data_IF_586488736852
#
_entry.id   IF_586488736852
#
_cell.length_a   1.000
_cell.length_b   1.000
_cell.length_c   1.000
_cell.angle_alpha   90.00
_cell.angle_beta   90.00
_cell.angle_gamma   90.00
#
_symmetry.space_group_name_H-M   'P 1'
#
loop_
_entity.id
_entity.type
_entity.pdbx_description
1 polymer ?
#
# COMPACT_ATOMS: atom_id res chain seq x y z
N UNK A 1 -54.91 43.20 63.36
CA UNK A 1 -53.36 43.53 62.77
C UNK A 1 -53.44 41.84 62.29
N UNK A 2 -53.76 41.21 61.07
CA UNK A 2 -53.53 39.99 60.97
C UNK A 2 -52.29 39.57 59.81
N UNK A 3 -52.02 38.44 60.03
CA UNK A 3 -50.40 37.90 60.05
C UNK A 3 -50.75 37.07 58.74
N UNK A 4 -50.01 37.28 57.83
CA UNK A 4 -49.84 36.11 56.57
C UNK A 4 -48.82 36.21 56.41
N UNK A 5 -48.45 34.58 56.56
CA UNK A 5 -47.17 33.63 56.54
C UNK A 5 -46.81 33.35 55.02
N UNK A 6 -46.57 33.80 53.84
CA UNK A 6 -46.25 32.86 52.64
C UNK A 6 -45.27 31.96 53.04
N UNK A 7 -45.51 30.85 53.06
CA UNK A 7 -44.74 29.79 52.75
C UNK A 7 -44.13 29.26 51.09
N UNK A 8 -43.36 29.57 51.15
CA UNK A 8 -42.43 29.71 49.48
C UNK A 8 -42.04 28.05 49.31
N UNK A 9 -42.73 26.96 48.58
CA UNK A 9 -42.14 25.86 48.36
C UNK A 9 -41.50 25.78 47.34
N UNK A 10 -39.96 25.09 47.83
CA UNK A 10 -39.27 25.09 46.81
C UNK A 10 -39.58 23.47 46.04
N UNK A 11 -39.52 23.89 44.90
CA UNK A 11 -39.77 22.51 43.99
C UNK A 11 -38.28 22.62 43.50
N UNK A 12 -37.30 21.27 44.14
CA UNK A 12 -36.32 20.86 43.89
C UNK A 12 -36.94 19.44 42.20
N UNK A 13 -36.99 20.49 41.82
CA UNK A 13 -37.10 19.55 40.45
C UNK A 13 -35.57 18.20 40.03
N UNK A 14 -35.60 17.21 40.73
CA UNK A 14 -33.92 16.57 40.10
C UNK A 14 -34.30 16.15 39.09
N UNK A 15 -33.52 16.42 37.89
CA UNK A 15 -33.04 15.58 36.58
C UNK A 15 -32.52 14.64 37.00
N UNK A 16 -33.05 13.44 37.09
CA UNK A 16 -32.43 12.36 36.70
C UNK A 16 -31.85 12.44 34.93
N UNK A 17 -30.69 12.69 34.84
CA UNK A 17 -30.08 12.57 33.86
C UNK A 17 -30.01 10.95 33.05
N UNK A 18 -31.06 10.43 32.81
CA UNK A 18 -30.36 9.04 32.56
C UNK A 18 -29.23 8.40 31.37
N UNK A 19 -27.75 8.65 32.61
CA UNK A 19 -26.84 8.24 31.61
C UNK A 19 -26.74 6.53 31.33
N UNK A 20 -27.59 6.35 30.33
CA UNK A 20 -27.44 5.29 29.63
C UNK A 20 -25.89 4.95 29.21
N UNK A 21 -25.42 3.52 29.86
CA UNK A 21 -23.99 3.12 28.85
C UNK A 21 -24.01 3.12 27.17
N UNK A 22 -23.54 3.67 26.71
CA UNK A 22 -23.28 3.04 25.16
C UNK A 22 -23.12 1.70 24.59
N UNK A 23 -24.04 1.25 24.31
CA UNK A 23 -23.54 -0.32 24.00
C UNK A 23 -22.96 -0.70 22.68
N UNK A 24 -23.15 -1.77 21.94
CA UNK A 24 -22.48 -2.28 20.60
C UNK A 24 -23.86 -2.51 19.85
N UNK A 25 -25.10 -2.47 20.64
CA UNK A 25 -26.38 -2.48 19.83
C UNK A 25 -27.01 -0.99 19.66
N UNK A 26 -26.22 0.07 20.08
CA UNK A 26 -26.33 1.68 20.03
C UNK A 26 -25.58 2.11 18.56
N UNK A 27 -24.67 1.46 18.22
CA UNK A 27 -23.84 1.82 17.08
C UNK A 27 -24.42 1.83 15.65
N UNK A 28 -24.08 2.36 14.76
CA UNK A 28 -24.49 2.36 13.34
C UNK A 28 -24.23 0.92 13.22
N UNK A 29 -24.80 0.59 11.73
CA UNK A 29 -24.06 -0.50 10.94
C UNK A 29 -22.87 0.00 10.47
N UNK A 30 -22.36 -1.36 9.76
CA UNK A 30 -21.17 -0.66 8.46
C UNK A 30 -21.00 -0.94 7.42
N UNK A 31 -22.46 -0.47 6.88
CA UNK A 31 -22.75 -0.65 5.68
C UNK A 31 -22.14 0.62 4.38
N UNK A 32 -21.74 1.90 5.21
CA UNK A 32 -21.19 2.78 4.44
C UNK A 32 -19.58 2.46 4.47
N UNK A 33 -19.12 1.69 5.86
CA UNK A 33 -17.45 1.02 5.41
C UNK A 33 -17.35 -0.11 4.46
N UNK A 34 -18.31 -0.68 4.19
CA UNK A 34 -18.46 -1.51 3.29
C UNK A 34 -18.50 -1.03 1.99
N UNK A 35 -19.22 -0.55 1.46
CA UNK A 35 -19.20 0.47 0.32
C UNK A 35 -17.70 1.27 -0.13
N UNK A 36 -17.01 1.91 0.49
CA UNK A 36 -16.03 1.88 0.97
C UNK A 36 -14.78 1.16 0.66
N UNK A 37 -14.74 0.06 1.19
CA UNK A 37 -13.81 -1.20 1.10
C UNK A 37 -14.40 -1.71 -0.50
N UNK A 38 -15.74 -1.97 -1.02
CA UNK A 38 -15.91 -1.98 -2.66
C UNK A 38 -14.87 -1.41 -3.00
N UNK A 39 -15.10 0.06 -3.12
CA UNK A 39 -14.94 0.86 -4.32
C UNK A 39 -13.16 1.23 -4.70
N UNK A 40 -12.94 1.18 -2.93
CA UNK A 40 -11.05 0.26 -3.20
C UNK A 40 -10.46 -0.57 -4.03
N UNK A 41 -11.60 -1.35 -3.57
CA UNK A 41 -11.35 -2.63 -3.84
C UNK A 41 -11.41 -3.16 -5.71
N UNK A 42 -12.84 -2.36 -6.35
CA UNK A 42 -13.12 -2.69 -7.41
C UNK A 42 -11.99 -1.40 -8.52
N UNK A 43 -11.20 -0.42 -7.62
CA UNK A 43 -10.19 -0.02 -8.37
C UNK A 43 -9.04 -0.43 -7.98
N UNK A 44 -8.66 -1.59 -6.97
CA UNK A 44 -7.21 -2.25 -6.96
C UNK A 44 -7.05 -3.26 -7.43
N UNK A 45 -8.54 -4.38 -7.82
CA UNK A 45 -8.41 -5.46 -8.12
C UNK A 45 -8.15 -5.66 -9.80
N UNK A 46 -8.22 -4.16 -10.57
CA UNK A 46 -8.92 -3.88 -11.71
C UNK A 46 -7.14 -4.16 -12.52
N UNK A 47 -6.44 -3.89 -11.27
CA UNK A 47 -4.93 -3.89 -11.66
C UNK A 47 -4.04 -5.19 -11.84
N UNK A 48 -5.07 -6.35 -11.37
CA UNK A 48 -4.85 -7.89 -11.57
C UNK A 48 -4.77 -8.03 -12.81
N UNK A 49 -6.41 -7.64 -13.67
CA UNK A 49 -5.87 -7.92 -15.30
C UNK A 49 -5.14 -6.83 -15.95
N UNK A 50 -4.38 -5.96 -15.65
CA UNK A 50 -3.29 -5.47 -16.30
C UNK A 50 -1.89 -5.68 -16.36
N UNK A 51 -1.60 -6.55 -15.05
CA UNK A 51 -0.58 -7.04 -15.04
C UNK A 51 -0.37 -8.60 -15.53
N UNK A 52 -1.82 -9.11 -15.55
CA UNK A 52 -1.68 -10.25 -16.92
C UNK A 52 -1.31 -9.94 -17.81
N UNK A 53 -2.07 -8.31 -17.87
CA UNK A 53 -1.82 -8.14 -19.81
C UNK A 53 -0.73 -8.02 -20.10
N UNK A 54 0.28 -7.35 -19.31
CA UNK A 54 2.11 -7.02 -19.18
C UNK A 54 2.35 -8.66 -19.34
N UNK A 55 2.31 -9.77 -18.22
CA UNK A 55 2.61 -11.01 -18.45
C UNK A 55 2.71 -11.34 -19.87
N UNK A 56 1.41 -11.27 -20.59
CA UNK A 56 1.06 -12.44 -21.90
C UNK A 56 1.94 -11.18 -22.62
N UNK A 57 2.01 -9.56 -22.98
CA UNK A 57 2.55 -8.90 -23.57
C UNK A 57 4.08 -9.69 -23.43
N UNK A 58 4.82 -9.64 -22.36
CA UNK A 58 6.29 -10.33 -22.32
C UNK A 58 6.51 -11.72 -22.58
N UNK A 59 5.73 -12.21 -22.44
CA UNK A 59 5.29 -13.47 -23.28
C UNK A 59 5.78 -13.59 -24.68
N UNK A 60 5.24 -12.54 -25.06
CA UNK A 60 4.92 -12.42 -26.78
C UNK A 60 6.62 -11.98 -26.55
N UNK A 61 6.82 -11.05 -26.17
CA UNK A 61 8.42 -10.63 -26.33
C UNK A 61 9.35 -12.01 -26.11
N UNK A 62 8.90 -12.90 -25.46
CA UNK A 62 10.26 -13.85 -25.43
C UNK A 62 9.84 -14.55 -26.13
N UNK A 63 8.74 -15.03 -26.78
CA UNK A 63 8.45 -16.09 -28.17
C UNK A 63 8.74 -15.01 -29.52
N UNK A 64 9.11 -13.83 -29.56
CA UNK A 64 9.61 -13.37 -30.51
C UNK A 64 11.43 -12.88 -30.56
N UNK A 65 11.91 -13.32 -29.32
CA UNK A 65 13.07 -12.64 -29.29
C UNK A 65 14.58 -12.25 -30.22
N UNK A 66 14.87 -13.49 -30.80
CA UNK A 66 15.73 -13.25 -32.35
C UNK A 66 15.04 -12.43 -33.04
N UNK A 67 13.83 -12.29 -33.53
CA UNK A 67 13.53 -11.26 -34.59
C UNK A 67 13.76 -9.96 -34.08
N UNK A 68 12.96 -9.60 -32.29
CA UNK A 68 13.05 -8.42 -31.87
C UNK A 68 14.60 -7.80 -31.74
N UNK A 69 15.49 -8.96 -31.48
CA UNK A 69 16.54 -8.38 -30.97
C UNK A 69 17.58 -7.69 -32.74
N UNK A 70 17.20 -8.28 -33.64
CA UNK A 70 17.80 -7.95 -35.07
C UNK A 70 17.16 -6.39 -35.26
N UNK A 71 15.90 -6.23 -35.31
CA UNK A 71 15.49 -5.13 -35.18
C UNK A 71 15.53 -3.94 -33.64
N UNK A 72 15.93 -4.32 -32.99
CA UNK A 72 16.23 -3.43 -31.50
C UNK A 72 16.36 -2.28 -32.29
N UNK A 73 16.05 -1.37 -31.72
CA UNK A 73 17.34 0.24 -31.37
C UNK A 73 17.50 0.21 -30.52
N UNK A 74 18.74 -0.35 -30.72
CA UNK A 74 20.26 -0.32 -29.68
C UNK A 74 20.84 0.76 -29.30
N UNK A 75 20.22 2.04 -30.04
CA UNK A 75 20.83 3.36 -29.01
C UNK A 75 19.62 3.69 -28.17
N UNK A 76 18.32 3.67 -27.87
CA UNK A 76 17.36 3.62 -27.49
C UNK A 76 17.76 4.14 -25.81
N UNK A 77 18.76 3.51 -25.02
CA UNK A 77 19.18 3.87 -23.34
C UNK A 77 20.80 3.87 -24.28
N UNK A 78 20.97 5.18 -22.95
CA UNK A 78 22.53 5.26 -23.13
C UNK A 78 22.50 4.97 -21.23
N UNK A 79 23.66 4.14 -21.52
CA UNK A 79 24.05 3.85 -20.05
C UNK A 79 25.37 4.65 -19.61
N UNK A 80 25.24 5.29 -18.19
CA UNK A 80 26.41 5.72 -17.70
C UNK A 80 26.81 4.60 -16.58
N UNK A 81 27.48 4.04 -16.66
CA UNK A 81 27.86 2.18 -15.32
C UNK A 81 26.39 1.66 -15.79
N UNK A 82 26.26 1.29 -14.19
CA UNK A 82 24.91 0.51 -14.16
C UNK A 82 23.39 0.97 -14.78
N UNK A 83 23.71 2.32 -14.64
CA UNK A 83 21.85 2.96 -15.14
C UNK A 83 22.21 3.52 -15.98
N UNK A 84 20.91 3.80 -17.01
CA UNK A 84 20.36 4.38 -18.27
C UNK A 84 20.71 6.10 -17.56
N UNK A 85 20.73 6.67 -18.58
CA UNK A 85 20.77 8.24 -18.67
C UNK A 85 19.37 9.35 -17.90
N UNK A 86 18.56 8.75 -18.69
CA UNK A 86 17.15 8.94 -18.99
C UNK A 86 17.01 9.71 -17.38
N UNK A 87 16.18 11.22 -17.45
CA UNK A 87 15.43 11.81 -16.12
C UNK A 87 14.13 11.53 -16.15
N UNK A 88 13.23 11.81 -14.93
CA UNK A 88 12.17 11.61 -14.35
C UNK A 88 11.59 12.60 -15.31
N UNK A 89 11.76 13.76 -15.86
CA UNK A 89 11.19 15.06 -16.35
C UNK A 89 11.59 14.78 -18.15
N UNK A 90 11.88 14.13 -18.81
CA UNK A 90 11.80 13.74 -20.01
C UNK A 90 10.36 12.98 -20.68
N UNK A 91 9.83 13.90 -21.35
CA UNK A 91 8.95 13.65 -22.29
C UNK A 91 9.17 12.53 -23.73
N UNK A 92 9.09 11.30 -22.90
CA UNK A 92 10.10 9.76 -24.02
C UNK A 92 9.31 9.03 -23.73
N UNK A 93 8.55 8.41 -22.73
CA UNK A 93 7.78 7.40 -22.41
C UNK A 93 8.56 6.57 -21.81
N UNK A 94 10.51 6.34 -21.71
CA UNK A 94 11.19 5.95 -21.23
C UNK A 94 11.16 5.55 -20.03
N UNK A 95 10.81 4.15 -19.55
CA UNK A 95 11.59 3.60 -18.72
C UNK A 95 12.61 3.89 -17.87
N UNK A 96 13.21 4.18 -16.53
CA UNK A 96 14.63 4.04 -15.84
C UNK A 96 14.94 2.52 -16.06
N UNK A 97 16.13 2.09 -16.74
CA UNK A 97 16.82 1.02 -16.91
C UNK A 97 18.01 0.97 -15.84
N UNK A 98 18.17 -0.13 -14.90
CA UNK A 98 19.32 -0.84 -14.59
C UNK A 98 19.82 -1.82 -15.58
N UNK A 99 21.22 -1.88 -15.03
CA UNK A 99 21.69 -3.59 -15.39
C UNK A 99 22.99 -3.71 -14.46
N UNK A 100 22.60 -4.09 -13.35
CA UNK A 100 23.58 -3.89 -11.89
C UNK A 100 24.66 -4.88 -12.34
N UNK A 101 25.94 -4.17 -11.62
CA UNK A 101 27.61 -4.85 -11.89
C UNK A 101 27.36 -5.69 -11.25
N UNK A 102 26.70 -6.93 -10.95
CA UNK A 102 26.92 -8.31 -10.69
C UNK A 102 25.99 -9.29 -11.34
N UNK A 103 25.25 -8.61 -12.88
CA UNK A 103 25.18 -9.18 -14.04
C UNK A 103 25.90 -10.59 -14.11
N UNK A 104 25.28 -11.80 -13.84
CA UNK A 104 25.86 -13.02 -14.23
C UNK A 104 26.00 -12.67 -16.03
N UNK A 105 26.12 -11.84 -16.85
CA UNK A 105 26.12 -12.20 -18.18
C UNK A 105 25.89 -11.01 -19.16
N UNK A 106 27.01 -9.85 -18.78
CA UNK A 106 26.22 -8.20 -18.98
C UNK A 106 26.15 -8.68 -20.61
N UNK A 107 26.09 -9.42 -21.37
CA UNK A 107 26.22 -9.34 -23.24
C UNK A 107 24.81 -9.47 -22.79
N UNK A 108 24.08 -10.77 -22.44
CA UNK A 108 22.76 -11.09 -22.21
C UNK A 108 21.75 -10.30 -21.34
N UNK A 109 21.73 -9.73 -20.59
CA UNK A 109 21.43 -8.30 -19.75
C UNK A 109 21.31 -7.51 -20.98
N UNK A 110 22.44 -6.79 -21.83
CA UNK A 110 21.92 -5.86 -22.29
C UNK A 110 21.01 -6.48 -23.70
N UNK A 111 21.38 -7.89 -24.16
CA UNK A 111 20.19 -8.35 -24.85
C UNK A 111 18.41 -8.10 -24.83
N UNK A 112 18.66 -8.54 -23.62
CA UNK A 112 17.40 -8.60 -22.41
C UNK A 112 17.14 -7.13 -22.67
N UNK A 113 17.13 -6.27 -22.48
CA UNK A 113 16.96 -4.48 -22.45
C UNK A 113 16.65 -4.67 -23.73
N UNK A 114 17.26 -4.68 -25.21
CA UNK A 114 16.75 -4.85 -26.74
C UNK A 114 15.39 -5.50 -26.57
N UNK A 115 15.62 -6.39 -26.66
CA UNK A 115 14.33 -7.69 -26.98
C UNK A 115 12.85 -6.92 -26.10
N UNK A 116 13.35 -6.39 -25.01
CA UNK A 116 12.19 -5.94 -24.18
C UNK A 116 11.67 -4.28 -24.08
N UNK A 117 12.61 -3.53 -24.95
CA UNK A 117 11.77 -2.46 -25.60
C UNK A 117 10.63 -1.72 -25.57
N UNK A 118 10.15 -2.56 -26.45
CA UNK A 118 8.80 -2.49 -26.29
C UNK A 118 7.75 -2.01 -24.97
N UNK A 119 8.04 -2.67 -23.34
CA UNK A 119 7.65 -3.14 -22.61
C UNK A 119 7.77 -1.69 -22.13
N UNK A 120 8.35 -0.14 -22.59
CA UNK A 120 8.22 1.06 -22.15
C UNK A 120 6.97 1.91 -22.45
N UNK A 121 6.40 1.34 -23.63
CA UNK A 121 5.17 1.80 -24.17
C UNK A 121 4.12 1.13 -23.60
N UNK A 122 4.38 -0.15 -22.84
CA UNK A 122 3.35 -0.94 -22.33
C UNK A 122 2.77 -0.16 -21.00
N UNK A 123 3.97 -0.64 -20.47
CA UNK A 123 4.28 0.29 -19.07
C UNK A 123 3.47 1.55 -19.04
N UNK A 124 3.72 2.61 -19.90
CA UNK A 124 3.42 3.80 -20.19
C UNK A 124 2.01 3.59 -20.21
N UNK A 125 1.33 2.87 -20.99
CA UNK A 125 0.12 3.02 -20.81
C UNK A 125 -1.18 2.36 -19.74
N UNK A 126 -0.57 1.18 -19.00
CA UNK A 126 -1.03 1.05 -17.71
C UNK A 126 -1.02 1.82 -16.79
N UNK A 127 0.03 2.82 -16.99
CA UNK A 127 0.39 3.56 -15.52
C UNK A 127 -0.55 4.74 -16.19
N UNK A 128 -0.67 5.39 -17.65
CA UNK A 128 -1.54 6.73 -17.83
C UNK A 128 -3.18 6.22 -17.77
N UNK A 129 -3.69 5.11 -17.68
CA UNK A 129 -4.84 4.55 -17.23
C UNK A 129 -5.63 4.70 -15.71
N UNK A 130 -4.46 4.52 -14.97
CA UNK A 130 -4.62 4.14 -13.86
C UNK A 130 -4.40 5.22 -13.00
N UNK A 131 -4.59 5.78 -12.23
CA UNK A 131 -4.29 7.54 -11.69
C UNK A 131 -3.92 6.72 -10.18
N UNK A 132 -4.04 5.36 -9.69
CA UNK A 132 -3.59 5.05 -8.34
C UNK A 132 -2.47 4.05 -8.60
N UNK A 133 -1.99 4.18 -9.72
CA UNK A 133 -0.32 3.51 -9.61
C UNK A 133 0.74 4.72 -9.61
N UNK A 134 1.46 4.18 -8.78
CA UNK A 134 3.09 5.08 -8.56
C UNK A 134 3.98 4.25 -9.74
N UNK A 135 4.09 3.09 -9.84
CA UNK A 135 5.06 2.68 -10.76
C UNK A 135 4.66 1.06 -11.87
N UNK A 136 5.19 0.81 -12.72
CA UNK A 136 5.25 -0.46 -13.58
C UNK A 136 7.01 -0.84 -14.02
N UNK A 137 7.02 -1.92 -13.64
CA UNK A 137 8.49 -2.25 -13.15
C UNK A 137 8.00 -3.98 -13.80
N UNK A 138 9.68 -4.23 -14.36
CA UNK A 138 10.12 -5.78 -14.94
C UNK A 138 11.64 -6.10 -14.18
N UNK A 139 11.60 -7.10 -13.22
CA UNK A 139 12.93 -7.04 -12.63
C UNK A 139 13.22 -8.77 -13.21
N UNK A 140 14.49 -9.24 -13.23
CA UNK A 140 14.75 -10.46 -14.06
C UNK A 140 16.27 -10.71 -13.33
N UNK A 141 16.69 -12.54 -13.37
CA UNK A 141 16.97 -12.71 -13.00
C UNK A 141 18.75 -12.64 -13.70
N UNK A 142 18.42 -11.52 -14.60
CA UNK A 142 20.33 -11.43 -15.34
C UNK A 142 20.20 -10.07 -14.27
N UNK A 143 19.81 -9.61 -13.14
CA UNK A 143 19.98 -8.35 -12.89
C UNK A 143 19.74 -7.08 -13.50
N UNK A 144 18.39 -7.36 -14.60
CA UNK A 144 18.22 -6.06 -15.31
C UNK A 144 16.85 -5.66 -15.08
N UNK A 145 16.75 -4.24 -14.27
CA UNK A 145 15.47 -3.76 -13.65
C UNK A 145 14.91 -2.65 -14.50
N UNK A 146 13.55 -2.42 -14.82
CA UNK A 146 13.04 -1.31 -15.82
C UNK A 146 11.94 -1.23 -15.20
N UNK A 147 11.62 0.23 -14.63
CA UNK A 147 10.46 0.98 -13.58
C UNK A 147 10.34 2.38 -14.93
N UNK A 148 8.95 2.23 -14.87
CA UNK A 148 8.24 3.49 -15.13
C UNK A 148 7.42 3.98 -14.35
N UNK A 149 6.82 5.35 -14.13
CA UNK A 149 7.90 6.48 -15.12
C UNK A 149 9.30 6.47 -14.06
N UNK A 150 10.42 7.14 -15.15
CA UNK A 150 11.68 7.27 -14.98
C UNK A 150 12.12 7.78 -13.38
N UNK A 151 12.67 7.51 -12.70
CA UNK A 151 13.21 7.76 -11.37
C UNK A 151 14.88 8.21 -11.50
N UNK A 152 15.37 8.86 -10.49
CA UNK A 152 16.77 9.20 -10.13
C UNK A 152 17.43 8.12 -9.65
N UNK A 153 17.58 6.78 -10.37
CA UNK A 153 18.69 5.85 -9.68
C UNK A 153 19.59 6.13 -8.89
N UNK A 154 20.52 7.27 -9.76
CA UNK A 154 21.86 7.28 -9.45
C UNK A 154 22.12 8.22 -8.68
N UNK A 155 21.34 8.54 -7.81
CA UNK A 155 21.06 8.81 -6.25
C UNK A 155 20.61 7.76 -5.54
N UNK A 156 19.95 6.83 -5.91
CA UNK A 156 18.88 6.05 -4.96
C UNK A 156 19.36 4.55 -5.06
N UNK A 157 19.79 4.35 -5.97
CA UNK A 157 20.41 2.90 -5.97
C UNK A 157 22.06 2.73 -5.97
N UNK A 158 22.15 1.17 -5.58
CA UNK A 158 23.81 1.01 -5.89
C UNK A 158 24.13 0.52 -7.01
N UNK A 159 24.99 0.36 -7.81
CA UNK A 159 25.60 -0.32 -9.27
C UNK A 159 25.82 -2.08 -9.21
N UNK A 160 25.41 -2.51 -7.24
CA UNK A 160 25.78 -3.81 -7.48
C UNK A 160 24.38 -4.01 -6.59
N UNK A 161 23.50 -3.39 -6.79
CA UNK A 161 21.99 -4.10 -6.33
C UNK A 161 21.64 -5.56 -6.97
N UNK A 162 21.08 -6.50 -5.46
CA UNK A 162 20.69 -7.54 -5.97
C UNK A 162 19.39 -7.58 -6.27
N UNK A 163 18.83 -7.38 -7.21
CA UNK A 163 17.15 -7.56 -7.57
C UNK A 163 16.58 -9.18 -7.33
N UNK A 164 17.31 -9.51 -7.01
CA UNK A 164 16.51 -11.18 -6.62
C UNK A 164 16.48 -11.43 -5.31
N UNK A 165 16.89 -10.56 -4.97
CA UNK A 165 17.21 -10.84 -2.88
C UNK A 165 16.15 -9.55 -2.31
N UNK A 166 15.42 -9.31 -3.12
CA UNK A 166 13.80 -8.38 -3.03
C UNK A 166 13.03 -9.24 -2.92
N UNK A 167 11.89 -8.65 -2.08
CA UNK A 167 10.54 -9.18 -1.78
C UNK A 167 9.71 -8.76 -2.94
N UNK A 168 9.60 -7.80 -3.63
CA UNK A 168 9.66 -7.70 -5.18
C UNK A 168 9.82 -8.88 -6.17
N UNK A 169 10.97 -9.38 -5.98
CA UNK A 169 11.27 -10.64 -6.67
C UNK A 169 10.92 -12.05 -6.40
N UNK A 170 11.48 -12.39 -4.91
CA UNK A 170 11.32 -13.62 -4.54
C UNK A 170 9.92 -14.24 -4.34
N UNK A 171 8.86 -13.26 -3.79
CA UNK A 171 7.89 -13.29 -3.32
C UNK A 171 6.50 -13.55 -5.04
N UNK A 172 7.37 -13.84 -6.12
CA UNK A 172 6.79 -13.98 -7.25
C UNK A 172 7.63 -15.63 -7.64
N UNK A 173 8.71 -16.04 -7.16
CA UNK A 173 9.25 -17.10 -7.30
C UNK A 173 8.22 -18.37 -7.60
N UNK A 174 8.99 -19.61 -7.96
CA UNK A 174 8.33 -20.87 -7.62
C UNK A 174 7.90 -21.42 -6.26
N UNK A 175 9.43 -21.06 -5.46
CA UNK A 175 9.06 -21.26 -3.79
C UNK A 175 8.11 -21.19 -3.11
N UNK A 176 7.41 -19.05 -3.31
CA UNK A 176 6.83 -18.59 -2.75
C UNK A 176 5.36 -18.53 -3.59
N UNK A 177 5.48 -18.90 -4.92
CA UNK A 177 4.17 -18.42 -5.52
C UNK A 177 3.92 -20.03 -6.57
N UNK A 178 3.92 -20.98 -6.52
CA UNK A 178 4.03 -22.36 -6.69
C UNK A 178 2.61 -22.36 -7.64
N UNK A 179 1.93 -21.26 -7.97
CA UNK A 179 0.52 -21.37 -8.26
C UNK A 179 1.10 -20.58 -9.74
N UNK A 180 2.22 -19.32 -9.65
CA UNK A 180 1.98 -18.52 -10.98
C UNK A 180 1.63 -17.93 -11.35
N UNK A 181 0.37 -17.07 -10.32
CA UNK A 181 -0.58 -16.51 -10.45
C UNK A 181 0.19 -14.57 -9.87
N UNK A 182 -0.58 -13.70 -10.56
CA UNK A 182 -0.55 -12.44 -9.65
C UNK A 182 -0.96 -12.74 -8.35
N UNK A 183 0.32 -11.67 -6.87
CA UNK A 183 0.42 -11.69 -5.73
C UNK A 183 0.56 -10.88 -5.46
N UNK A 184 -0.78 -10.20 -4.53
CA UNK A 184 -0.03 -9.04 -3.60
C UNK A 184 1.02 -9.43 -2.73
N UNK A 185 2.21 -8.45 -2.45
CA UNK A 185 2.87 -8.56 -0.95
C UNK A 185 1.64 -8.18 -0.30
N UNK A 186 1.82 -8.82 0.66
CA UNK A 186 0.69 -9.06 2.10
C UNK A 186 1.36 -7.18 2.90
N UNK A 187 2.42 -7.19 3.13
CA UNK A 187 3.29 -6.28 3.84
C UNK A 187 3.57 -4.68 2.92
N UNK A 188 3.20 -3.74 3.66
CA UNK A 188 3.90 -2.15 2.96
C UNK A 188 5.27 -2.33 3.31
N UNK A 189 6.05 -1.97 2.24
CA UNK A 189 7.59 -2.07 2.57
C UNK A 189 7.74 -0.48 1.94
N UNK A 190 9.10 0.09 2.04
CA UNK A 190 9.77 0.91 1.53
C UNK A 190 10.11 0.64 0.03
N UNK A 191 9.52 1.38 -1.09
CA UNK A 191 10.03 1.63 -1.97
C UNK A 191 11.73 2.31 -1.98
N UNK A 192 12.80 1.29 -2.62
CA UNK A 192 13.65 1.72 -2.87
C UNK A 192 13.98 2.57 -3.58
N UNK A 193 13.04 2.62 -4.79
CA UNK A 193 13.35 4.20 -6.23
C UNK A 193 12.48 5.49 -5.39
N UNK A 194 12.17 5.31 -4.28
CA UNK A 194 11.77 6.83 -3.62
C UNK A 194 10.11 7.07 -3.36
N UNK A 195 9.34 6.21 -3.74
CA UNK A 195 8.32 6.26 -3.72
C UNK A 195 7.16 6.64 -2.11
N UNK A 196 7.84 5.87 -1.78
CA UNK A 196 7.74 5.85 0.26
C UNK A 196 7.11 4.81 0.64
N UNK A 197 6.36 4.59 0.85
CA UNK A 197 5.37 3.47 0.87
C UNK A 197 4.60 2.68 0.30
N UNK A 198 4.77 1.62 -0.20
CA UNK A 198 4.11 1.07 -0.98
C UNK A 198 3.94 -0.14 -0.74
N UNK A 199 2.69 -0.96 -1.66
CA UNK A 199 1.96 -1.97 -1.90
C UNK A 199 2.01 -2.42 -2.92
N UNK A 200 2.46 -3.80 -3.18
CA UNK A 200 2.65 -4.36 -4.60
C UNK A 200 2.36 -5.28 -5.09
N UNK A 201 1.83 -5.29 -6.09
CA UNK A 201 1.23 -6.23 -7.10
C UNK A 201 2.05 -6.95 -7.92
N UNK A 202 2.90 -7.98 -7.80
CA UNK A 202 3.74 -8.98 -8.50
C UNK A 202 2.77 -10.41 -9.53
N UNK A 203 3.81 -10.27 -10.66
CA UNK A 203 3.51 -11.82 -11.62
C UNK A 203 4.69 -11.90 -12.40
N UNK A 204 5.03 -13.58 -11.78
CA UNK A 204 6.08 -13.97 -12.42
C UNK A 204 5.57 -13.92 -14.11
N UNK A 205 6.89 -14.27 -15.10
CA UNK A 205 6.70 -14.51 -16.25
C UNK A 205 7.85 -15.54 -16.70
N UNK A 206 7.36 -16.71 -17.05
CA UNK A 206 8.13 -17.73 -17.27
C UNK A 206 8.45 -18.04 -19.02
N UNK A 207 9.76 -18.51 -19.17
CA UNK A 207 10.10 -19.15 -20.50
C UNK A 207 10.21 -20.64 -20.13
N UNK A 208 9.61 -21.49 -20.72
CA UNK A 208 9.08 -22.68 -20.11
C UNK A 208 9.32 -22.97 -18.65
N UNK A 209 10.55 -23.57 -18.04
CA UNK A 209 10.65 -23.77 -16.73
C UNK A 209 11.17 -22.79 -15.71
N UNK A 210 11.92 -21.96 -16.56
CA UNK A 210 13.06 -20.46 -15.94
C UNK A 210 12.15 -19.67 -15.44
N UNK A 211 12.30 -18.91 -14.80
CA UNK A 211 11.74 -17.32 -14.26
C UNK A 211 12.32 -16.76 -14.88
N UNK A 212 12.02 -15.73 -15.81
CA UNK A 212 12.68 -14.96 -17.31
C UNK A 212 12.26 -13.51 -16.68
N UNK A 213 11.05 -13.07 -15.83
CA UNK A 213 11.34 -11.98 -15.14
C UNK A 213 10.29 -11.78 -14.15
N UNK A 214 10.19 -10.93 -13.42
CA UNK A 214 8.80 -10.78 -12.36
C UNK A 214 8.47 -9.06 -12.48
N UNK A 215 7.33 -8.71 -13.08
CA UNK A 215 6.50 -8.28 -13.51
C UNK A 215 6.09 -7.24 -12.20
N UNK A 216 5.61 -5.78 -11.86
CA UNK A 216 5.16 -5.86 -10.62
C UNK A 216 4.12 -3.92 -11.16
N UNK A 217 3.68 -3.64 -10.41
CA UNK A 217 2.36 -2.63 -10.11
C UNK A 217 2.35 -2.29 -8.36
N UNK A 218 3.29 -0.60 -8.19
CA UNK A 218 2.95 -0.61 -6.80
C UNK A 218 1.91 0.80 -6.96
N UNK A 219 1.22 1.12 -5.57
CA UNK A 219 0.21 1.54 -5.13
C UNK A 219 1.12 2.30 -4.07
N UNK A 220 1.26 3.79 -4.04
CA UNK A 220 1.56 4.38 -2.91
C UNK A 220 0.39 4.14 -1.52
N UNK A 221 1.14 4.27 -0.10
CA UNK A 221 0.11 3.97 0.87
C UNK A 221 -0.49 5.82 1.02
N UNK A 222 -0.01 6.59 0.57
CA UNK A 222 0.07 8.04 0.37
C UNK A 222 -1.13 8.30 -0.45
N UNK A 223 -1.06 7.60 -1.65
CA UNK A 223 -2.35 7.73 -2.58
C UNK A 223 -3.59 7.07 -1.96
N UNK A 224 -3.45 5.50 -1.60
CA UNK A 224 -4.41 5.18 -0.47
C UNK A 224 -5.13 6.16 -0.10
N UNK A 225 -4.18 6.62 1.38
CA UNK A 225 -4.96 7.80 2.49
C UNK A 225 -5.66 8.70 1.11
N UNK A 226 -5.19 9.25 -0.07
CA UNK A 226 -5.80 11.07 -0.03
C UNK A 226 -6.86 10.22 -1.29
N UNK A 227 -6.64 9.24 -2.37
CA UNK A 227 -8.22 9.11 -2.68
C UNK A 227 -8.87 8.55 -2.18
N UNK A 228 -8.93 7.78 -0.78
CA UNK A 228 -10.04 6.94 -0.14
C UNK A 228 -10.75 7.30 0.85
N UNK A 229 -9.84 7.54 1.69
CA UNK A 229 -9.75 8.10 3.14
C UNK A 229 -10.20 9.51 3.46
N UNK A 230 -9.13 10.43 2.89
CA UNK A 230 -9.12 12.06 3.02
C UNK A 230 -10.43 12.94 2.55
N UNK A 231 -11.01 12.33 1.52
CA UNK A 231 -12.35 12.71 1.03
C UNK A 231 -13.65 12.27 1.53
N UNK A 232 -13.63 11.27 2.55
CA UNK A 232 -15.05 11.18 3.42
C UNK A 232 -14.98 11.58 5.09
N UNK A 233 -15.65 12.10 5.16
CA UNK A 233 -16.15 12.52 6.54
C UNK A 233 -16.36 11.65 7.69
N UNK A 234 -15.05 12.15 8.88
CA UNK A 234 -14.80 10.81 10.16
C UNK A 234 -13.47 10.32 9.77
N UNK A 235 -13.36 10.27 10.75
CA UNK A 235 -11.61 9.29 11.16
C UNK A 235 -11.20 7.87 10.77
N UNK A 236 -10.74 7.37 9.76
CA UNK A 236 -10.17 6.49 8.78
C UNK A 236 -8.85 5.83 9.29
N UNK A 237 -8.57 4.60 9.38
CA UNK A 237 -7.09 3.64 9.13
C UNK A 237 -7.63 2.07 8.63
N UNK A 238 -6.64 2.42 7.99
CA UNK A 238 -6.62 0.53 7.48
C UNK A 238 -5.40 0.22 8.30
N UNK A 239 -5.84 -1.21 8.92
CA UNK A 239 -4.52 -2.02 9.39
C UNK A 239 -4.22 -3.24 8.74
N UNK A 240 -3.73 -4.12 8.78
CA UNK A 240 -3.12 -5.34 8.64
C UNK A 240 -3.68 -6.21 9.45
N UNK A 241 -3.69 -7.58 9.00
CA UNK A 241 -4.42 -8.59 10.12
C UNK A 241 -3.19 -8.85 11.30
N UNK A 242 -1.83 -8.51 11.17
CA UNK A 242 -1.02 -8.48 12.31
C UNK A 242 -1.31 -6.86 13.12
N UNK A 243 -2.37 -5.71 13.53
CA UNK A 243 -2.85 -5.16 13.71
C UNK A 243 -1.69 -3.96 13.25
N UNK A 244 -0.64 -3.76 12.19
CA UNK A 244 0.01 -2.81 12.00
C UNK A 244 -0.56 -1.56 11.49
N UNK A 245 -0.36 -0.52 11.66
CA UNK A 245 -1.55 0.54 10.32
C UNK A 245 -0.72 0.49 9.13
N UNK A 246 -1.36 0.28 8.35
CA UNK A 246 -1.15 0.53 6.70
C UNK A 246 -1.30 1.93 6.19
N UNK A 247 -2.62 2.44 6.47
CA UNK A 247 -2.92 3.99 6.11
C UNK A 247 -3.85 4.33 7.40
N UNK A 248 -3.91 5.46 7.36
CA UNK A 248 -4.91 6.22 7.68
C UNK A 248 -4.82 8.05 8.59
N UNK A 249 -6.05 8.65 8.30
CA UNK A 249 -6.25 10.21 9.01
C UNK A 249 -5.13 10.18 9.98
N UNK A 250 -4.62 11.36 9.96
CA UNK A 250 -4.16 12.21 11.51
C UNK A 250 -5.01 11.98 12.87
N UNK A 251 -6.01 12.28 12.53
CA UNK A 251 -7.35 12.40 13.42
C UNK A 251 -7.41 11.33 13.76
N UNK A 252 -7.54 10.46 13.38
CA UNK A 252 -7.79 8.94 13.53
C UNK A 252 -6.49 8.14 14.19
N UNK A 253 -5.46 8.41 14.16
CA UNK A 253 -3.86 8.32 14.68
C UNK A 253 -4.14 8.65 16.03
N UNK A 254 -3.95 9.98 16.15
CA UNK A 254 -4.21 11.30 17.12
C UNK A 254 -5.14 10.55 18.14
N UNK A 255 -6.29 10.51 17.77
CA UNK A 255 -7.75 9.72 18.77
C UNK A 255 -7.00 8.29 19.20
N UNK A 256 -6.30 7.61 18.81
CA UNK A 256 -5.66 5.88 19.33
C UNK A 256 -4.39 6.21 20.31
N UNK A 257 -4.11 7.54 20.39
CA UNK A 257 -2.42 8.00 21.01
C UNK A 257 -1.47 7.65 20.34
N UNK A 258 -1.63 7.28 19.37
CA UNK A 258 -0.31 6.40 18.07
C UNK A 258 0.65 7.79 18.30
N UNK A 259 1.79 7.52 17.62
CA UNK A 259 2.54 8.50 16.84
C UNK A 259 2.32 8.39 15.31
N UNK A 260 2.58 9.93 15.03
CA UNK A 260 1.62 10.71 13.94
C UNK A 260 2.78 9.41 12.50
N UNK A 261 2.01 9.02 11.17
CA UNK A 261 2.49 8.15 10.66
C UNK A 261 3.56 9.44 9.53
N UNK A 262 4.91 8.59 9.34
CA UNK A 262 5.65 9.35 8.74
C UNK A 262 6.02 8.88 7.46
N UNK A 263 6.39 9.81 6.18
CA UNK A 263 6.85 9.67 5.21
C UNK A 263 8.30 9.09 4.95
N UNK A 264 8.76 7.88 4.68
CA UNK A 264 10.71 7.46 4.89
C UNK A 264 11.14 8.75 4.28
N UNK A 265 12.18 9.08 5.56
CA UNK A 265 12.99 9.89 4.53
C UNK A 265 14.55 9.47 4.40
N UNK A 266 14.54 9.16 2.96
CA UNK A 266 15.83 8.79 2.09
C UNK A 266 16.81 9.40 2.48
N UNK A 267 17.74 8.67 3.35
CA UNK A 267 18.85 9.61 3.88
C UNK A 267 20.29 8.54 3.43
N UNK A 268 20.03 7.41 3.01
CA UNK A 268 20.71 6.01 2.51
C UNK A 268 20.16 5.46 1.50
N UNK A 269 20.96 4.54 0.51
CA UNK A 269 20.11 3.76 -0.24
C UNK A 269 19.47 2.90 0.47
N UNK A 270 18.58 1.64 0.08
CA UNK A 270 18.03 0.89 0.60
C UNK A 270 18.30 -0.35 0.08
N UNK A 271 19.25 -1.24 1.16
CA UNK A 271 19.90 -2.52 0.82
C UNK A 271 19.23 -3.46 0.91
N UNK A 272 17.97 -3.62 1.36
CA UNK A 272 17.46 -4.84 1.71
C UNK A 272 15.55 -4.65 2.15
N UNK A 273 14.66 -5.30 2.41
CA UNK A 273 13.31 -5.33 2.61
C UNK A 273 13.25 -4.42 3.81
N UNK A 274 12.40 -3.26 4.04
CA UNK A 274 12.25 -2.65 4.93
C UNK A 274 10.99 -1.80 5.04
N UNK A 275 10.22 -2.74 6.30
CA UNK A 275 8.69 -2.83 6.64
C UNK A 275 8.55 -2.11 7.90
N UNK A 276 7.33 -1.60 7.97
CA UNK A 276 6.97 -0.84 8.32
C UNK A 276 7.30 -1.17 10.29
N UNK A 277 8.10 -0.52 10.92
CA UNK A 277 8.50 -0.73 12.12
C UNK A 277 7.24 -1.15 13.12
N UNK A 278 6.99 -1.55 14.13
CA UNK A 278 6.23 -1.71 15.09
C UNK A 278 5.49 -1.16 16.10
N UNK A 279 6.41 0.05 15.52
CA UNK A 279 5.66 1.80 17.12
C UNK A 279 4.51 1.94 16.21
N UNK A 280 3.83 1.13 15.24
CA UNK A 280 2.48 1.94 13.99
C UNK A 280 1.45 0.25 14.57
N UNK A 281 1.51 -0.01 15.61
CA UNK A 281 0.59 -1.94 16.02
C UNK A 281 -0.67 -1.24 17.22
N UNK A 282 -1.38 -1.80 16.88
CA UNK A 282 -2.62 -1.78 17.95
C UNK A 282 -2.32 -2.89 19.33
N UNK A 283 -1.59 -3.54 18.80
CA UNK A 283 -1.51 -4.74 19.69
C UNK A 283 -0.34 -4.22 20.93
N UNK A 284 0.54 -2.96 20.62
CA UNK A 284 1.51 -2.37 21.10
C UNK A 284 1.21 -1.02 21.97
N UNK A 285 -0.44 -0.63 21.68
CA UNK A 285 -0.49 0.54 21.78
C UNK A 285 -0.66 0.79 23.48
N UNK A 286 -0.33 1.69 24.29
CA UNK A 286 -0.26 1.94 25.57
C UNK A 286 -1.76 1.71 25.94
N UNK A 287 -2.84 2.28 25.39
CA UNK A 287 -3.90 2.59 25.94
C UNK A 287 -4.51 0.85 25.86
N UNK A 288 -4.81 0.77 27.11
CA UNK A 288 -5.79 -0.97 27.14
C UNK A 288 -6.94 -1.43 26.28
N UNK A 289 -7.61 -0.04 26.04
CA UNK A 289 -8.84 -0.23 25.21
C UNK A 289 -8.58 -0.60 23.69
N UNK A 290 -7.89 0.51 23.20
CA UNK A 290 -7.29 -0.16 21.53
C UNK A 290 -6.48 -1.54 21.79
N UNK A 291 -5.61 -2.01 22.47
CA UNK A 291 -5.34 -3.03 22.73
C UNK A 291 -6.15 -4.47 22.34
N UNK A 292 -7.40 -3.87 23.29
CA UNK A 292 -9.09 -5.11 23.26
C UNK A 292 -9.62 -4.82 22.16
N UNK A 293 -9.53 -3.30 21.18
CA UNK A 293 -10.46 -3.47 19.83
C UNK A 293 -9.67 -3.93 19.07
N UNK A 294 -8.25 -3.56 18.88
CA UNK A 294 -7.64 -4.85 17.90
C UNK A 294 -8.04 -6.45 18.26
N UNK A 295 -8.06 -6.79 19.80
CA UNK A 295 -8.42 -8.27 19.84
C UNK A 295 -9.80 -8.46 18.89
N UNK A 296 -11.14 -7.89 19.44
CA UNK A 296 -12.03 -7.97 19.14
C UNK A 296 -12.31 -7.80 17.70
N UNK A 297 -11.76 -7.09 16.57
CA UNK A 297 -11.67 -6.84 15.27
C UNK A 297 -11.22 -8.33 14.79
N UNK A 298 -9.47 -8.53 15.38
CA UNK A 298 -8.80 -8.99 14.25
C UNK A 298 -8.59 -10.70 14.87
N UNK A 299 -9.47 -11.04 15.87
CA UNK A 299 -9.26 -12.47 16.15
C UNK A 299 -10.74 -13.07 16.65
N UNK A 300 -11.88 -12.10 17.39
CA UNK A 300 -13.01 -12.09 17.83
C UNK A 300 -14.31 -11.89 15.85
N UNK A 301 -13.81 -11.59 15.02
CA UNK A 301 -14.10 -11.58 14.14
C UNK A 301 -15.26 -10.28 14.00
N UNK A 302 -15.36 -9.68 15.72
CA UNK A 302 -16.68 -8.30 15.68
C UNK A 302 -15.82 -6.90 14.84
N UNK A 303 -17.68 -6.59 14.86
CA UNK A 303 -17.34 -5.17 13.32
C UNK A 303 -17.27 -3.86 14.13
N UNK A 304 -18.11 -4.24 15.48
CA UNK A 304 -18.02 -2.98 16.30
C UNK A 304 -17.54 -3.07 17.69
N UNK A 305 -17.02 -2.04 18.34
CA UNK A 305 -16.35 -2.10 19.50
C UNK A 305 -16.82 -0.46 20.57
N UNK A 306 -17.05 -0.59 21.62
CA UNK A 306 -17.38 0.32 22.34
C UNK A 306 -16.37 0.46 23.36
N UNK A 307 -15.44 2.06 23.59
CA UNK A 307 -14.74 2.38 24.51
C UNK A 307 -15.48 2.35 26.21
N UNK A 308 -15.23 1.44 27.10
CA UNK A 308 -15.73 2.04 28.52
C UNK A 308 -14.61 2.95 29.38
N UNK A 309 -13.27 3.11 29.22
CA UNK A 309 -12.14 3.60 30.48
C UNK A 309 -11.56 4.72 29.45
N UNK A 310 -11.86 4.95 28.07
CA UNK A 310 -10.84 5.67 27.57
C UNK A 310 -11.19 6.99 27.58
N UNK A 311 -11.12 8.03 27.62
CA UNK A 311 -11.64 9.70 27.82
C UNK A 311 -11.50 10.34 26.23
N UNK A 312 -10.65 9.84 25.53
CA UNK A 312 -10.57 10.26 24.02
C UNK A 312 -11.00 9.58 22.98
N UNK A 313 -11.99 8.62 23.29
CA UNK A 313 -12.46 7.49 22.47
C UNK A 313 -13.83 7.02 22.79
N UNK A 314 -14.68 7.02 21.97
CA UNK A 314 -16.42 6.38 22.25
C UNK A 314 -16.74 5.22 21.28
N UNK A 315 -16.57 5.11 20.51
CA UNK A 315 -16.15 3.40 19.75
C UNK A 315 -15.89 3.41 18.84
N UNK A 316 -15.58 2.53 18.05
CA UNK A 316 -14.83 2.33 16.45
C UNK A 316 -15.81 0.97 16.02
N UNK A 317 -15.89 1.15 14.50
CA UNK A 317 -16.10 0.05 13.51
C UNK A 317 -15.39 -0.42 12.72
N UNK A 318 -15.92 -1.51 12.31
CA UNK A 318 -14.75 -1.83 11.25
C UNK A 318 -15.49 -2.81 10.83
N UNK A 319 -14.57 -3.08 9.11
CA UNK A 319 -14.81 -4.07 8.20
C UNK A 319 -13.69 -4.48 7.11
N UNK A 320 -13.57 -5.83 7.12
CA UNK A 320 -12.59 -6.07 6.30
C UNK A 320 -12.48 -6.06 5.48
N UNK A 321 -11.39 -6.29 4.66
CA UNK A 321 -11.21 -6.49 2.79
C UNK A 321 -11.41 -7.77 2.57
N UNK A 322 -11.87 -8.20 1.41
CA UNK A 322 -11.81 -10.08 0.80
C UNK A 322 -10.57 -10.14 0.03
N UNK A 323 -9.63 -9.03 -0.38
CA UNK A 323 -8.49 -9.58 -1.41
C UNK A 323 -7.18 -9.52 -0.20
N UNK A 324 -7.05 -8.95 1.32
CA UNK A 324 -6.14 -8.83 1.53
C UNK A 324 -6.81 -9.29 3.44
N UNK A 325 -5.51 -9.70 4.20
CA UNK A 325 -6.04 -10.00 5.81
C UNK A 325 -6.39 -8.30 6.39
N UNK A 326 -6.81 -7.04 5.56
CA UNK A 326 -6.74 -5.76 6.33
C UNK A 326 -8.34 -5.36 6.91
N UNK A 327 -8.29 -4.45 7.55
CA UNK A 327 -9.55 -4.31 8.18
C UNK A 327 -9.82 -2.50 7.96
N UNK A 328 -10.19 -1.69 7.21
CA UNK A 328 -10.99 -0.46 7.15
C UNK A 328 -11.81 -0.47 8.72
N UNK A 329 -11.30 0.43 9.20
CA UNK A 329 -11.52 1.11 10.80
C UNK A 329 -11.98 2.67 10.68
N UNK A 330 -13.61 3.05 11.47
CA UNK A 330 -14.07 4.07 11.46
C UNK A 330 -13.16 4.58 13.36
N UNK A 331 -13.04 5.32 13.54
CA UNK A 331 -12.72 5.63 15.14
C UNK A 331 -13.72 6.76 15.72
N UNK A 332 -14.46 6.49 16.21
CA UNK A 332 -15.41 7.78 16.57
C UNK A 332 -14.97 8.08 18.40
N UNK A 333 -14.46 9.86 18.56
CA UNK A 333 -13.92 9.86 19.66
C UNK A 333 -15.26 10.68 20.09
N UNK A 334 -15.02 11.26 21.05
CA UNK A 334 -16.24 11.62 22.26
C UNK A 334 -16.96 12.97 21.01
N UNK A 335 -18.25 13.44 20.61
CA UNK A 335 -18.85 14.52 20.12
C UNK A 335 -18.54 15.67 21.30
N UNK A 336 -17.36 16.78 20.89
CA UNK A 336 -17.71 17.34 21.07
C UNK A 336 -16.14 17.39 22.64
N UNK A 337 -15.01 18.29 21.64
CA UNK A 337 -13.85 18.56 22.45
C UNK A 337 -14.32 19.77 23.49
N UNK A 338 -14.82 19.43 24.40
CA UNK A 338 -15.26 20.38 25.82
C UNK A 338 -15.32 20.50 26.81
#
# INVERSE_FOLDING_TARGET
MFRNSCYLILFIVTLFSCNRELTQEDLPDTEHLELMVNEMEEEILVLEKEIVWLESFYQYLLENKDSLLEKAEKNKYVFEGSFSNNIPVEEGGLSKMIISSISPDPQKSLEEVYFTNDLDSAFKVVYDRHGIIAQVYSNSPMQVSRVYPPYDAQNLMEPDINLIKYNFYYEADLEHNPEKKPVWIPEVYVDPAGKGWIMSLVHPVYDGSELSAVLGIDITVDEILHRFLEVKDGNYLIINGKGEIVSGKSSAIEALSLPPLKNHVYRETIRADNFRISDFNLFTSKSKGVREMAQSFIFNKENKFVFTDEYNLTSAIAYPFDFTDWYLIQINPPLDGK
#
